data_IF_618237999777
#
_entry.id   IF_618237999777
#
_cell.length_a   1.000
_cell.length_b   1.000
_cell.length_c   1.000
_cell.angle_alpha   90.00
_cell.angle_beta   90.00
_cell.angle_gamma   90.00
#
_symmetry.space_group_name_H-M   'P 1'
#
loop_
_entity.id
_entity.type
_entity.pdbx_description
1 polymer ?
#
# COMPACT_ATOMS: atom_id res chain seq x y z
N UNK A 1 2.04 16.46 8.45
CA UNK A 1 1.74 14.94 8.36
C UNK A 1 0.79 14.17 8.03
N UNK A 2 0.13 13.56 7.09
CA UNK A 2 -1.06 13.21 6.96
C UNK A 2 -0.81 11.77 7.02
N UNK A 3 -1.11 10.89 8.31
CA UNK A 3 -1.06 9.42 8.49
C UNK A 3 -2.36 8.72 8.76
N UNK A 4 -2.63 7.57 7.75
CA UNK A 4 -4.02 6.94 7.78
C UNK A 4 -3.54 5.35 7.31
N UNK A 5 -4.36 4.35 8.01
CA UNK A 5 -4.05 3.19 8.35
C UNK A 5 -5.37 2.44 8.00
N UNK A 6 -5.73 1.48 7.48
CA UNK A 6 -6.96 0.57 6.94
C UNK A 6 -6.32 -0.91 6.89
N UNK A 7 -6.93 -1.62 7.95
CA UNK A 7 -8.26 -1.37 8.52
C UNK A 7 -7.64 -0.61 10.03
N UNK A 8 -8.40 0.53 10.64
CA UNK A 8 -8.09 1.15 12.16
C UNK A 8 -7.49 -0.41 12.89
N UNK A 9 -6.02 0.51 13.55
CA UNK A 9 -5.32 -0.53 14.36
C UNK A 9 -4.92 -1.88 14.31
N UNK A 10 -4.36 -1.96 13.00
CA UNK A 10 -3.87 -3.15 12.22
C UNK A 10 -2.44 -2.98 12.94
N UNK A 11 -2.50 -2.51 13.12
CA UNK A 11 -1.05 -1.83 13.91
C UNK A 11 -0.99 -0.35 15.32
N UNK A 12 -0.50 -1.02 16.55
CA UNK A 12 -1.18 -0.35 17.20
C UNK A 12 -0.43 1.64 16.97
N UNK A 13 -1.35 2.15 17.57
CA UNK A 13 -0.68 4.10 17.50
C UNK A 13 0.75 4.55 17.58
N UNK A 14 1.33 3.85 18.60
CA UNK A 14 2.52 3.89 18.77
C UNK A 14 3.35 3.46 17.95
N UNK A 15 3.35 2.38 17.30
CA UNK A 15 4.13 1.50 16.66
C UNK A 15 4.12 1.83 14.91
N UNK A 16 2.61 2.46 15.16
CA UNK A 16 2.49 3.00 13.45
C UNK A 16 3.13 4.46 13.30
N UNK A 17 3.14 5.25 14.27
CA UNK A 17 3.75 6.78 14.21
C UNK A 17 4.88 6.34 14.27
N UNK A 18 5.65 5.31 14.91
CA UNK A 18 6.96 5.20 14.51
C UNK A 18 7.29 4.41 13.05
N UNK A 19 6.46 3.60 12.78
CA UNK A 19 6.72 3.61 11.20
C UNK A 19 6.62 4.40 10.04
N UNK A 20 5.58 5.31 10.38
CA UNK A 20 5.83 6.63 9.81
C UNK A 20 6.24 7.26 9.92
N UNK A 21 7.26 7.69 10.17
CA UNK A 21 8.58 8.76 10.16
C UNK A 21 9.43 7.85 9.67
N UNK A 22 9.81 6.47 9.74
CA UNK A 22 10.83 5.80 9.10
C UNK A 22 10.58 5.70 7.64
N UNK A 23 9.49 5.45 7.23
CA UNK A 23 8.67 5.30 5.97
C UNK A 23 8.38 6.41 4.93
N UNK A 24 8.44 8.04 5.36
CA UNK A 24 9.03 8.87 4.53
C UNK A 24 10.36 9.22 4.22
N UNK A 25 10.75 8.68 3.18
CA UNK A 25 12.44 8.48 2.99
C UNK A 25 12.95 9.95 2.64
N UNK A 26 14.19 9.92 3.07
CA UNK A 26 15.32 10.66 2.85
C UNK A 26 15.09 10.32 1.10
N UNK A 27 15.08 11.61 0.28
CA UNK A 27 14.99 11.68 -1.07
C UNK A 27 16.10 10.81 -2.02
N UNK A 28 16.81 10.24 -1.51
CA UNK A 28 17.60 8.97 -1.92
C UNK A 28 16.74 7.65 -2.30
N UNK A 29 16.07 7.81 -1.38
CA UNK A 29 14.73 6.56 -1.51
C UNK A 29 13.92 6.12 -2.10
N UNK A 30 13.37 7.22 -2.86
CA UNK A 30 12.52 7.90 -3.85
C UNK A 30 12.67 6.62 -4.80
N UNK A 31 11.23 6.91 -5.92
CA UNK A 31 10.94 5.30 -7.08
C UNK A 31 11.70 4.18 -6.91
N UNK A 32 12.23 3.86 -5.26
CA UNK A 32 12.39 2.46 -5.35
C UNK A 32 11.49 1.90 -4.43
N UNK A 33 11.31 0.36 -4.75
CA UNK A 33 10.65 -0.38 -3.41
C UNK A 33 11.10 -0.66 -2.18
N UNK A 34 10.94 -0.05 -0.53
CA UNK A 34 11.49 -0.46 0.03
C UNK A 34 10.50 -1.48 1.17
N UNK A 35 11.55 -2.00 1.28
CA UNK A 35 10.78 -3.27 2.39
C UNK A 35 11.60 -3.39 3.97
N UNK A 36 10.67 -2.96 5.15
CA UNK A 36 11.18 -2.90 6.21
C UNK A 36 10.61 -4.09 6.95
N UNK A 37 11.59 -5.11 7.90
CA UNK A 37 11.40 -5.91 9.29
C UNK A 37 11.14 -5.04 9.93
N UNK A 38 9.64 -4.60 10.41
CA UNK A 38 9.83 -4.39 11.95
C UNK A 38 8.24 -4.51 13.02
N UNK A 39 8.64 -4.74 14.07
CA UNK A 39 7.23 -5.10 15.17
C UNK A 39 6.83 -6.19 14.72
N UNK A 40 7.10 -7.57 14.31
CA UNK A 40 6.90 -8.49 13.92
C UNK A 40 5.78 -8.31 12.41
N UNK A 41 6.32 -7.01 11.75
CA UNK A 41 5.47 -6.90 10.45
C UNK A 41 6.28 -6.89 9.23
N UNK A 42 6.18 -6.73 8.29
CA UNK A 42 7.20 -6.16 7.02
C UNK A 42 5.84 -5.15 6.33
N UNK A 43 6.76 -3.94 6.07
CA UNK A 43 6.32 -2.73 5.70
C UNK A 43 6.56 -2.42 3.95
N UNK A 44 5.37 -2.74 3.26
CA UNK A 44 6.40 -2.93 1.90
C UNK A 44 5.92 -1.38 1.32
N UNK A 45 6.44 -0.53 0.88
CA UNK A 45 6.34 1.17 0.42
C UNK A 45 6.86 0.88 -1.16
N UNK A 46 6.60 2.28 -1.70
CA UNK A 46 7.06 2.56 -2.72
C UNK A 46 7.58 4.35 -2.94
N UNK A 47 8.15 4.78 -2.29
CA UNK A 47 8.15 6.29 -1.96
C UNK A 47 7.97 7.11 -3.06
N UNK A 48 7.64 8.45 -3.31
CA UNK A 48 7.22 9.36 -3.81
C UNK A 48 7.49 10.41 -3.85
N UNK A 49 8.38 11.01 -4.57
CA UNK A 49 8.66 12.77 -4.44
C UNK A 49 8.19 13.78 -6.14
N UNK A 50 7.44 14.94 -5.47
CA UNK A 50 7.11 15.45 -6.76
C UNK A 50 8.05 16.95 -6.27
N UNK A 51 8.85 16.94 -7.68
CA UNK A 51 8.97 18.31 -7.62
C UNK A 51 7.75 19.78 -7.31
N UNK A 52 8.22 20.79 -7.10
CA UNK A 52 7.46 21.92 -7.39
C UNK A 52 7.03 23.03 -6.57
N UNK A 53 6.96 24.39 -6.80
CA UNK A 53 6.94 25.45 -6.64
C UNK A 53 5.46 25.72 -5.85
N UNK A 54 4.15 25.15 -6.12
CA UNK A 54 3.17 25.03 -5.37
C UNK A 54 3.60 24.77 -4.04
N UNK A 55 4.62 23.77 -3.64
CA UNK A 55 4.75 23.15 -2.40
C UNK A 55 5.24 23.61 -1.64
N UNK A 56 4.95 23.72 0.03
CA UNK A 56 5.52 24.58 0.95
C UNK A 56 7.33 24.32 0.91
N UNK A 57 7.72 23.61 0.45
CA UNK A 57 9.07 22.29 0.18
C UNK A 57 9.93 22.65 -0.96
N UNK A 58 8.84 23.30 -2.19
CA UNK A 58 9.61 23.06 -3.78
C UNK A 58 9.16 21.08 -3.70
N UNK A 59 8.79 20.54 -2.70
CA UNK A 59 8.57 19.05 -3.07
C UNK A 59 7.47 18.37 -2.04
N UNK A 60 7.06 17.68 -2.50
CA UNK A 60 5.70 16.98 -1.73
C UNK A 60 6.21 15.44 -1.86
N UNK A 61 6.53 14.79 -0.78
CA UNK A 61 6.07 13.38 -0.71
C UNK A 61 5.65 13.01 0.07
N UNK A 62 5.48 11.49 -0.14
CA UNK A 62 4.15 10.47 0.47
C UNK A 62 4.92 9.04 0.03
N UNK A 63 4.27 8.15 0.57
CA UNK A 63 4.18 7.04 0.67
C UNK A 63 2.82 6.06 1.31
N UNK A 64 2.56 5.51 0.16
CA UNK A 64 1.55 4.76 0.50
C UNK A 64 2.17 2.96 1.26
N UNK A 65 1.47 2.32 1.63
CA UNK A 65 2.11 0.87 2.15
C UNK A 65 1.33 0.05 2.31
N UNK A 66 1.82 -1.07 2.17
CA UNK A 66 1.60 -2.53 2.91
C UNK A 66 1.89 -3.04 3.96
N UNK A 67 1.34 -3.04 4.74
CA UNK A 67 1.61 -3.63 5.97
C UNK A 67 1.40 -5.21 6.22
N UNK A 68 1.88 -6.60 6.71
CA UNK A 68 2.11 -7.70 6.38
C UNK A 68 2.82 -8.57 7.14
N UNK A 69 1.82 -9.19 8.09
CA UNK A 69 2.44 -10.21 9.31
C UNK A 69 3.38 -11.46 8.48
N UNK A 70 4.71 -11.91 9.25
CA UNK A 70 5.32 -12.92 9.10
C UNK A 70 4.40 -14.03 9.21
N UNK A 71 4.54 -15.24 7.96
CA UNK A 71 3.69 -16.52 8.19
C UNK A 71 4.35 -17.07 9.83
N UNK A 72 5.48 -16.52 10.49
CA UNK A 72 5.49 -17.30 11.09
C UNK A 72 4.52 -17.60 12.69
N UNK A 73 3.26 -16.70 12.64
CA UNK A 73 2.56 -15.77 13.84
C UNK A 73 0.52 -16.78 13.62
N UNK A 74 0.70 -17.21 12.22
CA UNK A 74 -0.89 -17.56 12.41
C UNK A 74 -0.98 -19.16 11.58
N UNK A 75 -2.08 -19.87 12.81
CA UNK A 75 -2.17 -20.72 11.91
C UNK A 75 -3.44 -21.28 11.14
N UNK A 76 -3.60 -20.07 10.46
CA UNK A 76 -4.58 -19.40 9.45
C UNK A 76 -4.54 -18.74 8.39
N UNK A 77 -4.36 -18.81 7.11
CA UNK A 77 -3.67 -17.93 6.45
C UNK A 77 -4.65 -16.85 5.60
N UNK A 78 -4.54 -15.76 5.95
CA UNK A 78 -5.44 -14.53 4.96
C UNK A 78 -4.02 -13.57 4.73
N UNK A 79 -3.69 -14.22 3.47
CA UNK A 79 -3.26 -12.93 2.69
C UNK A 79 -4.12 -11.77 1.97
N UNK A 80 -3.62 -11.02 1.50
CA UNK A 80 -3.81 -9.62 0.53
C UNK A 80 -5.27 -10.43 -0.57
N UNK A 81 -5.07 -11.93 -0.93
CA UNK A 81 -6.50 -12.44 -1.58
C UNK A 81 -7.31 -13.20 -0.83
N UNK A 82 -6.89 -13.67 0.40
CA UNK A 82 -7.85 -14.30 1.36
C UNK A 82 -7.56 -15.51 1.34
N UNK A 83 -6.39 -16.16 0.34
CA UNK A 83 -6.22 -17.65 -0.24
C UNK A 83 -5.31 -18.28 1.05
N UNK A 84 -5.69 -19.35 1.20
CA UNK A 84 -4.63 -20.71 1.39
C UNK A 84 -3.62 -20.98 1.01
N UNK A 85 -2.62 -19.88 0.70
CA UNK A 85 -1.27 -20.44 -0.55
C UNK A 85 -0.96 -21.79 0.52
N UNK A 86 -0.46 -23.36 -0.46
CA UNK A 86 0.24 -24.54 0.14
C UNK A 86 1.45 -24.14 -0.04
N UNK A 87 2.15 -23.83 0.95
CA UNK A 87 3.92 -23.30 1.33
C UNK A 87 4.46 -25.05 1.73
N UNK A 88 5.63 -24.95 0.89
CA UNK A 88 6.39 -26.26 1.59
C UNK A 88 6.85 -26.00 2.58
N UNK A 89 6.47 -27.33 3.27
CA UNK A 89 6.88 -26.90 4.92
C UNK A 89 8.56 -27.14 4.92
N UNK A 90 9.62 -27.46 4.12
CA UNK A 90 10.93 -27.38 4.32
C UNK A 90 11.51 -25.88 4.18
N UNK A 91 11.09 -24.30 4.02
CA UNK A 91 11.79 -23.32 4.33
C UNK A 91 11.42 -22.60 5.50
N UNK A 92 13.10 -22.97 6.22
CA UNK A 92 12.62 -22.02 7.55
C UNK A 92 13.27 -20.68 7.87
N UNK A 93 12.69 -19.86 6.60
CA UNK A 93 12.95 -18.43 6.00
C UNK A 93 12.03 -17.88 7.09
N UNK A 94 12.66 -17.22 8.06
CA UNK A 94 11.80 -15.77 8.60
C UNK A 94 11.16 -14.98 7.72
N UNK A 95 10.98 -15.02 6.44
CA UNK A 95 10.96 -14.00 5.79
C UNK A 95 9.44 -14.23 5.01
N UNK A 96 8.95 -13.23 3.95
CA UNK A 96 8.27 -13.18 3.44
C UNK A 96 8.79 -13.77 1.67
N UNK A 97 7.89 -14.83 1.47
CA UNK A 97 8.11 -15.70 -0.26
C UNK A 97 8.85 -14.52 -1.39
N UNK A 98 9.77 -14.56 -1.91
CA UNK A 98 10.07 -13.80 -2.83
C UNK A 98 9.35 -13.52 -3.90
N UNK A 99 8.07 -14.07 -3.87
CA UNK A 99 7.31 -14.55 -5.40
C UNK A 99 6.01 -13.11 -4.65
N UNK A 100 5.68 -13.48 -3.42
CA UNK A 100 4.85 -12.51 -2.90
C UNK A 100 5.47 -11.37 -2.75
N UNK A 101 6.95 -11.48 -1.87
CA UNK A 101 7.25 -10.08 -1.92
C UNK A 101 7.10 -9.08 -3.14
N UNK A 102 7.59 -9.69 -4.26
CA UNK A 102 7.54 -8.97 -5.46
C UNK A 102 6.04 -8.76 -6.22
N UNK A 103 4.94 -9.27 -5.66
CA UNK A 103 3.90 -9.48 -6.18
C UNK A 103 3.70 -7.61 -5.66
N UNK A 104 3.65 -8.02 -3.81
CA UNK A 104 2.98 -6.57 -3.26
C UNK A 104 4.28 -5.60 -3.64
N UNK A 105 5.66 -5.77 -4.31
CA UNK A 105 6.27 -4.28 -4.63
C UNK A 105 5.90 -3.65 -5.92
N UNK A 106 4.99 -4.68 -6.94
CA UNK A 106 4.69 -4.55 -7.78
C UNK A 106 3.04 -3.82 -7.58
N UNK A 107 2.06 -4.23 -7.05
CA UNK A 107 0.80 -3.52 -6.60
C UNK A 107 1.20 -1.99 -5.85
N UNK A 108 1.95 -2.05 -5.06
CA UNK A 108 2.39 -0.61 -3.97
C UNK A 108 2.54 0.14 -5.01
N UNK A 109 3.78 -0.34 -5.90
CA UNK A 109 4.43 0.72 -7.34
C UNK A 109 3.53 1.26 -8.01
N UNK A 110 2.55 0.43 -8.27
CA UNK A 110 1.11 0.87 -9.52
C UNK A 110 0.39 1.72 -8.50
N UNK A 111 -0.59 1.72 -6.97
CA UNK A 111 -0.70 2.95 -6.26
C UNK A 111 -0.21 3.75 -6.19
N UNK A 112 0.75 3.76 -5.87
CA UNK A 112 1.65 5.21 -5.64
C UNK A 112 2.16 5.97 -6.83
N UNK A 113 2.18 5.27 -7.75
CA UNK A 113 2.49 5.90 -8.88
C UNK A 113 1.26 6.62 -9.79
N UNK A 114 0.20 5.98 -9.34
CA UNK A 114 -1.42 6.40 -10.02
C UNK A 114 -1.69 8.14 -9.00
N UNK A 115 -1.09 7.71 -7.85
CA UNK A 115 -1.18 8.72 -6.62
C UNK A 115 -0.67 10.02 -6.83
N UNK A 116 0.51 9.42 -7.29
CA UNK A 116 1.54 10.44 -8.07
C UNK A 116 0.95 11.50 -9.28
N UNK A 117 0.70 10.52 -10.27
CA UNK A 117 -0.09 10.92 -11.95
C UNK A 117 -1.51 12.13 -10.88
N UNK A 118 -2.02 11.18 -10.32
CA UNK A 118 -3.14 12.80 -9.63
C UNK A 118 -3.07 13.70 -8.98
N UNK A 119 -1.86 13.41 -8.46
CA UNK A 119 -1.08 14.86 -7.57
C UNK A 119 -0.69 15.79 -8.81
N UNK A 120 0.14 15.04 -9.66
CA UNK A 120 -0.12 16.37 -10.81
C UNK A 120 -0.51 16.75 -12.23
N UNK A 121 -1.22 16.01 -11.79
CA UNK A 121 -2.62 16.75 -13.06
C UNK A 121 -3.57 17.38 -12.21
N UNK A 122 -3.91 16.89 -11.05
CA UNK A 122 -5.17 17.50 -10.04
C UNK A 122 -5.18 17.73 -8.73
N UNK A 123 -3.90 17.67 -8.29
CA UNK A 123 -3.43 18.02 -6.85
C UNK A 123 -4.33 17.47 -5.88
N UNK A 124 -4.71 16.34 -6.18
CA UNK A 124 -5.78 15.63 -5.22
C UNK A 124 -5.11 15.14 -4.03
N UNK A 125 -3.94 15.56 -4.01
CA UNK A 125 -3.12 14.69 -2.43
C UNK A 125 -3.49 16.34 -1.37
N UNK A 126 -2.90 17.34 -2.24
CA UNK A 126 -2.70 18.79 -1.62
C UNK A 126 -3.71 19.70 -1.52
N UNK A 127 -5.05 19.33 -2.30
CA UNK A 127 -6.38 20.28 -1.66
C UNK A 127 -7.16 19.86 -0.70
N UNK A 128 -6.47 19.07 -0.36
CA UNK A 128 -7.61 18.34 0.83
C UNK A 128 -8.94 17.57 0.40
N UNK A 129 -8.34 17.17 -1.05
CA UNK A 129 -9.65 16.49 -1.53
C UNK A 129 -9.59 15.18 -0.43
N UNK A 130 -8.60 14.56 -0.97
CA UNK A 130 -8.35 13.04 0.14
C UNK A 130 -9.13 13.09 1.63
N UNK A 131 -9.44 14.84 2.21
CA UNK A 131 -9.61 14.74 3.29
C UNK A 131 -11.05 15.26 3.29
N UNK A 132 -12.00 15.18 2.01
CA UNK A 132 -13.45 15.39 1.96
C UNK A 132 -13.80 14.37 2.58
N UNK A 133 -14.59 14.85 3.05
CA UNK A 133 -15.89 13.78 4.12
C UNK A 133 -16.99 13.43 2.91
N UNK A 134 -17.47 12.57 3.15
CA UNK A 134 -17.48 11.47 2.27
C UNK A 134 -19.53 11.90 3.30
N UNK A 135 -20.28 12.59 2.25
CA UNK A 135 -21.28 13.40 2.93
C UNK A 135 -22.70 13.21 4.01
N UNK A 136 -21.89 11.23 3.48
CA UNK A 136 -22.98 10.36 3.96
C UNK A 136 -22.50 9.69 5.16
N UNK A 137 -21.03 9.59 5.54
CA UNK A 137 -20.57 8.80 6.40
C UNK A 137 -19.37 8.96 7.80
N UNK A 138 -18.85 10.43 7.31
CA UNK A 138 -17.65 11.03 8.46
C UNK A 138 -16.09 10.51 7.80
N UNK A 139 -16.68 9.30 6.57
CA UNK A 139 -15.36 8.73 6.05
C UNK A 139 -14.65 9.71 5.13
N UNK A 140 -12.82 9.78 5.28
CA UNK A 140 -12.49 10.46 4.23
C UNK A 140 -12.26 9.66 2.98
N UNK A 141 -12.10 10.10 1.32
CA UNK A 141 -12.14 9.93 0.34
C UNK A 141 -11.05 8.99 0.40
N UNK A 142 -9.70 9.13 1.14
CA UNK A 142 -8.78 8.22 1.54
C UNK A 142 -8.81 7.02 2.22
N UNK A 143 -9.71 7.48 2.98
CA UNK A 143 -9.71 5.70 3.87
C UNK A 143 -10.87 5.05 3.10
N UNK A 144 -11.61 5.27 2.17
CA UNK A 144 -12.89 5.37 1.28
C UNK A 144 -11.93 4.13 -0.01
N UNK A 145 -11.01 5.00 0.18
CA UNK A 145 -9.73 4.48 -0.98
C UNK A 145 -9.32 3.30 -0.92
N UNK A 146 -8.61 3.55 0.59
CA UNK A 146 -8.07 2.37 0.94
C UNK A 146 -8.48 1.30 1.31
N UNK A 147 -9.70 1.27 1.90
CA UNK A 147 -11.02 0.21 2.18
C UNK A 147 -11.27 -0.25 1.14
N UNK A 148 -11.52 -0.12 -0.06
CA UNK A 148 -12.04 -0.46 -1.56
C UNK A 148 -10.92 -1.40 -2.06
N UNK A 149 -9.85 -0.79 -1.77
CA UNK A 149 -8.16 -1.42 -2.12
C UNK A 149 -8.15 -3.04 -1.59
N UNK A 150 -8.00 -2.82 -0.26
CA UNK A 150 -8.34 -4.00 0.77
C UNK A 150 -9.21 -5.09 0.57
N UNK A 151 -10.28 -4.49 0.49
CA UNK A 151 -11.37 -5.38 0.62
C UNK A 151 -11.51 -5.84 -0.93
N UNK A 152 -11.37 -5.52 -2.18
CA UNK A 152 -11.71 -6.21 -3.15
C UNK A 152 -10.34 -6.88 -3.50
N UNK A 153 -8.92 -6.24 -3.58
CA UNK A 153 -8.13 -7.66 -3.35
C UNK A 153 -8.06 -8.49 -2.33
N UNK A 154 -8.77 -8.58 -1.52
CA UNK A 154 -8.88 -9.61 -0.67
C UNK A 154 -9.66 -10.36 -0.95
N UNK A 155 -11.26 -10.20 -1.59
CA UNK A 155 -12.24 -11.31 -2.01
C UNK A 155 -11.63 -11.61 -2.92
N UNK A 156 -11.69 -10.48 -3.97
CA UNK A 156 -11.35 -10.46 -5.50
C UNK A 156 -9.84 -10.95 -6.09
N UNK A 157 -9.13 -10.22 -5.84
CA UNK A 157 -7.66 -10.19 -6.56
C UNK A 157 -7.85 -9.10 -7.34
N UNK A 158 -8.73 -8.53 -7.57
CA UNK A 158 -8.82 -7.59 -9.01
C UNK A 158 -9.62 -6.30 -7.97
N UNK A 159 -8.96 -5.14 -7.86
CA UNK A 159 -9.52 -3.87 -7.77
C UNK A 159 -9.57 -3.20 -8.68
N UNK A 160 -10.71 -2.31 -8.56
CA UNK A 160 -11.28 -1.33 -9.35
C UNK A 160 -11.75 -0.21 -8.80
N UNK A 161 -10.65 0.72 -8.44
CA UNK A 161 -11.07 2.48 -7.65
C UNK A 161 -10.32 3.39 -7.71
N UNK A 162 -11.44 4.52 -7.84
CA UNK A 162 -10.35 6.06 -7.44
C UNK A 162 -10.36 6.64 -6.60
N UNK A 163 -9.82 8.07 -6.61
CA UNK A 163 -10.14 9.21 -5.82
C UNK A 163 -11.24 10.12 -4.98
N UNK A 164 -12.06 10.17 -6.84
CA UNK A 164 -13.23 10.37 -6.92
C UNK A 164 -13.82 9.88 -8.05
N UNK A 165 -15.12 10.35 -8.20
CA UNK A 165 -16.03 9.38 -9.52
C UNK A 165 -15.65 10.56 -11.08
N UNK A 166 -15.23 11.71 -10.83
CA UNK A 166 -14.42 12.43 -11.33
C UNK A 166 -13.12 12.34 -12.50
N UNK A 167 -12.20 11.35 -11.37
CA UNK A 167 -11.04 10.81 -11.95
C UNK A 167 -10.71 9.73 -12.31
N UNK A 168 -10.00 9.64 -13.21
CA UNK A 168 -9.72 8.42 -13.66
C UNK A 168 -9.38 6.67 -12.82
N UNK A 169 -10.03 5.82 -12.90
CA UNK A 169 -9.98 4.61 -11.88
C UNK A 169 -8.41 4.25 -12.34
N UNK A 170 -8.26 3.55 -11.02
CA UNK A 170 -6.87 2.50 -10.79
C UNK A 170 -7.23 1.53 -11.05
N UNK A 171 -6.69 0.23 -11.83
CA UNK A 171 -7.07 -1.43 -12.64
C UNK A 171 -6.10 -1.77 -11.49
N UNK A 172 -6.08 -2.46 -10.74
CA UNK A 172 -5.37 -3.70 -9.62
C UNK A 172 -5.49 -5.06 -10.16
N UNK A 173 -4.51 -5.73 -10.51
CA UNK A 173 -5.08 -7.08 -10.45
C UNK A 173 -3.71 -7.60 -9.92
N UNK A 174 -3.76 -8.18 -8.80
CA UNK A 174 -2.74 -9.60 -8.04
C UNK A 174 -2.62 -10.70 -8.46
N UNK A 175 -2.10 -11.15 -9.64
CA UNK A 175 -1.44 -12.06 -10.28
C UNK A 175 -0.59 -12.90 -9.93
N UNK A 176 -0.61 -14.01 -9.40
CA UNK A 176 0.39 -14.69 -8.58
C UNK A 176 0.50 -16.03 -9.62
N UNK A 177 1.66 -15.00 -10.56
CA UNK A 177 2.32 -15.98 -11.60
C UNK A 177 3.37 -17.52 -11.29
N UNK A 178 2.43 -18.51 -10.65
CA UNK A 178 3.04 -19.81 -10.63
C UNK A 178 3.64 -20.16 -12.11
N UNK A 179 5.00 -19.39 -12.27
CA UNK A 179 5.89 -19.79 -13.58
C UNK A 179 6.11 -21.17 -13.17
N UNK A 180 5.34 -22.67 -12.86
CA UNK A 180 5.57 -24.05 -13.20
C UNK A 180 6.05 -24.19 -14.62
N UNK A 181 7.10 -23.90 -14.84
CA UNK A 181 8.30 -24.53 -15.93
C UNK A 181 8.69 -26.18 -15.82
N UNK A 182 7.61 -26.85 -15.97
CA UNK A 182 7.52 -28.33 -15.68
C UNK A 182 8.72 -28.84 -17.01
N UNK A 183 9.60 -29.37 -17.13
CA UNK A 183 10.66 -30.45 -17.78
C UNK A 183 10.03 -31.00 -17.98
#
# INVERSE_FOLDING_TARGET
MIDCQYPDGFISTENFKLISHAIIPRAELTDQPITIAEFGHFVIGFPQRIEGTQYSRNTLLFNLCFIVRPWASLHQNYDLTGQDFPLDVDTSTNGLQPALQSAYELTVRKINRYLAYMEEENAALSQNTIKNIVRNGGETLLHRFLRQIYIDLREQGLCVTGLSDELPPLYLIVSYLHISINF
#
